data_IF_041692975956
#
_entry.id   IF_041692975956
#
_cell.length_a   1.000
_cell.length_b   1.000
_cell.length_c   1.000
_cell.angle_alpha   90.00
_cell.angle_beta   90.00
_cell.angle_gamma   90.00
#
_symmetry.space_group_name_H-M   'P 1'
#
loop_
_entity.id
_entity.type
_entity.pdbx_description
1 polymer ?
#
# COMPACT_ATOMS: atom_id res chain seq x y z
N UNK A 1 -91.23 28.14 -18.41
CA UNK A 1 -90.98 29.36 -19.25
C UNK A 1 -89.64 29.63 -17.79
N UNK A 2 -89.36 31.04 -17.70
CA UNK A 2 -87.56 31.39 -17.30
C UNK A 2 -86.51 30.25 -16.95
N UNK A 3 -85.66 30.62 -17.36
CA UNK A 3 -84.68 31.36 -17.72
C UNK A 3 -84.10 32.31 -16.40
N UNK A 4 -83.07 32.26 -16.11
CA UNK A 4 -81.83 32.93 -15.81
C UNK A 4 -81.39 32.91 -14.47
N UNK A 5 -79.69 32.57 -13.63
CA UNK A 5 -78.70 33.08 -14.65
C UNK A 5 -77.61 32.62 -13.71
N UNK A 6 -76.29 32.45 -14.84
CA UNK A 6 -75.60 31.90 -14.25
C UNK A 6 -74.35 33.12 -13.70
N UNK A 7 -73.94 32.31 -12.73
CA UNK A 7 -72.59 32.82 -11.97
C UNK A 7 -71.49 31.96 -11.74
N UNK A 8 -70.84 31.82 -13.14
CA UNK A 8 -69.55 31.02 -12.76
C UNK A 8 -68.06 31.30 -12.32
N UNK A 9 -68.29 30.85 -10.53
CA UNK A 9 -67.16 31.30 -9.91
C UNK A 9 -65.96 30.37 -10.72
N UNK A 10 -65.14 31.06 -11.59
CA UNK A 10 -63.60 30.41 -12.22
C UNK A 10 -63.08 30.88 -10.93
N UNK A 11 -63.10 29.28 -10.28
CA UNK A 11 -61.66 28.84 -9.29
C UNK A 11 -60.50 29.40 -10.10
N UNK A 12 -59.56 29.78 -10.00
CA UNK A 12 -58.15 29.86 -10.62
C UNK A 12 -57.45 28.72 -9.64
N UNK A 13 -57.10 27.83 -10.16
CA UNK A 13 -55.99 26.72 -9.62
C UNK A 13 -54.73 27.55 -9.05
N UNK A 14 -54.48 27.79 -7.89
CA UNK A 14 -53.11 28.45 -7.81
C UNK A 14 -52.11 27.42 -7.97
N UNK A 15 -51.23 27.28 -8.90
CA UNK A 15 -49.92 26.36 -8.89
C UNK A 15 -49.02 26.83 -8.33
N UNK A 16 -48.91 25.92 -7.01
CA UNK A 16 -48.02 26.22 -6.15
C UNK A 16 -46.76 25.64 -6.64
N UNK A 17 -45.99 26.77 -7.42
CA UNK A 17 -44.65 25.79 -7.82
C UNK A 17 -43.94 25.90 -6.82
N UNK A 18 -43.73 23.85 -6.93
CA UNK A 18 -43.27 23.59 -5.46
C UNK A 18 -41.44 23.38 -6.31
N UNK A 19 -40.79 24.44 -5.70
CA UNK A 19 -39.38 24.43 -5.43
C UNK A 19 -39.25 23.21 -5.30
N UNK A 20 -38.58 22.25 -5.99
CA UNK A 20 -38.12 21.15 -5.78
C UNK A 20 -36.37 21.84 -4.91
N UNK A 21 -36.27 22.07 -4.33
CA UNK A 21 -34.65 22.10 -3.32
C UNK A 21 -34.30 20.85 -3.80
N UNK A 22 -33.49 20.63 -4.51
CA UNK A 22 -32.87 19.39 -5.23
C UNK A 22 -32.10 18.82 -3.81
N UNK A 23 -32.64 17.88 -3.31
CA UNK A 23 -31.87 17.02 -2.24
C UNK A 23 -30.48 17.04 -2.99
N UNK A 24 -29.42 17.76 -2.85
CA UNK A 24 -28.83 17.30 -3.27
C UNK A 24 -28.05 16.09 -2.66
N UNK A 25 -27.78 14.99 -2.54
CA UNK A 25 -27.63 13.28 -2.08
C UNK A 25 -26.18 13.60 -2.33
N UNK A 26 -25.88 14.15 -0.82
CA UNK A 26 -24.00 14.59 -0.51
C UNK A 26 -23.54 12.76 -0.79
N UNK A 27 -22.45 13.11 -2.07
CA UNK A 27 -22.38 11.81 -2.42
C UNK A 27 -21.66 11.25 -1.46
N UNK A 28 -21.42 9.81 -1.25
CA UNK A 28 -20.84 8.59 -0.29
C UNK A 28 -19.61 9.14 -0.49
N UNK A 29 -19.14 8.99 0.47
CA UNK A 29 -17.38 9.63 0.88
C UNK A 29 -16.50 8.16 0.29
N UNK A 30 -15.40 8.44 -0.47
CA UNK A 30 -14.71 7.36 -1.15
C UNK A 30 -14.10 6.68 -0.56
N UNK A 31 -13.97 4.96 0.19
CA UNK A 31 -13.36 4.67 1.04
C UNK A 31 -11.76 4.57 0.66
N UNK A 32 -10.69 5.30 0.87
CA UNK A 32 -9.84 4.30 0.47
C UNK A 32 -8.87 3.77 1.61
N UNK A 33 -8.15 2.57 1.57
CA UNK A 33 -7.54 2.08 2.31
C UNK A 33 -5.91 2.40 2.17
N UNK A 34 -5.18 2.72 3.45
CA UNK A 34 -3.91 3.13 3.11
C UNK A 34 -3.18 2.37 4.57
N UNK A 35 -1.52 2.58 4.53
CA UNK A 35 -0.94 2.35 5.72
C UNK A 35 -0.67 2.95 6.86
N UNK A 36 -1.02 2.89 7.81
CA UNK A 36 -0.84 3.75 9.24
C UNK A 36 0.06 4.38 8.97
N UNK A 37 0.36 5.50 9.60
CA UNK A 37 1.80 6.38 9.78
C UNK A 37 2.26 7.30 8.54
N UNK A 38 3.77 7.46 7.90
CA UNK A 38 4.05 8.47 6.78
C UNK A 38 2.91 8.29 6.02
N UNK A 39 2.04 7.01 5.33
CA UNK A 39 1.52 7.13 4.12
C UNK A 39 0.03 7.30 4.28
N UNK A 40 -0.35 7.15 5.49
CA UNK A 40 -1.78 8.27 6.13
C UNK A 40 -1.41 9.63 5.99
N UNK A 41 -0.61 10.12 6.67
CA UNK A 41 -0.26 11.52 6.80
C UNK A 41 -0.03 11.96 4.72
N UNK A 42 0.60 11.21 3.97
CA UNK A 42 0.17 12.11 2.92
C UNK A 42 -1.19 11.77 2.49
N UNK A 43 -2.30 11.02 2.42
CA UNK A 43 -3.82 10.71 2.27
C UNK A 43 -4.15 11.79 2.80
N UNK A 44 -3.44 12.12 4.14
CA UNK A 44 -4.42 13.41 4.48
C UNK A 44 -4.65 14.47 3.73
N UNK A 45 -3.48 14.80 3.13
CA UNK A 45 -2.88 16.10 2.41
C UNK A 45 -4.18 15.35 0.70
N UNK A 46 -4.09 14.58 0.13
CA UNK A 46 -4.36 14.16 -0.63
C UNK A 46 -6.01 14.51 -0.12
N UNK A 47 -6.86 13.99 0.38
CA UNK A 47 -7.86 14.50 1.56
C UNK A 47 -8.42 15.89 1.07
N UNK A 48 -7.48 16.61 1.45
CA UNK A 48 -7.57 18.27 1.66
C UNK A 48 -7.66 18.95 0.22
N UNK A 49 -6.48 18.33 -0.63
CA UNK A 49 -7.05 18.89 -1.90
C UNK A 49 -8.06 18.15 -3.07
N UNK A 50 -8.53 16.87 -2.53
CA UNK A 50 -9.44 16.45 -3.28
C UNK A 50 -11.09 17.03 -2.92
N UNK A 51 -11.18 17.38 -1.32
CA UNK A 51 -12.25 18.10 -1.06
C UNK A 51 -12.49 19.72 -1.56
N UNK A 52 -11.15 20.37 -2.07
CA UNK A 52 -11.41 21.41 -2.97
C UNK A 52 -12.09 21.09 -4.19
N UNK A 53 -11.66 20.06 -4.78
CA UNK A 53 -12.26 19.42 -6.19
C UNK A 53 -13.74 18.74 -5.86
N UNK A 54 -14.27 18.88 -4.70
CA UNK A 54 -15.52 18.41 -4.63
C UNK A 54 -15.71 17.00 -4.22
N UNK A 55 -14.60 16.24 -4.27
CA UNK A 55 -14.37 14.82 -3.53
C UNK A 55 -14.18 14.41 -2.22
N UNK A 56 -15.72 13.29 -1.40
CA UNK A 56 -15.03 13.38 -0.21
C UNK A 56 -14.51 12.14 -0.46
N UNK A 57 -13.21 11.91 0.36
CA UNK A 57 -12.42 11.04 0.87
C UNK A 57 -12.01 10.37 2.26
N UNK A 58 -12.59 9.19 2.71
CA UNK A 58 -12.25 8.29 3.91
C UNK A 58 -11.24 7.76 3.62
N UNK A 59 -10.37 7.98 4.45
CA UNK A 59 -8.98 7.08 4.74
C UNK A 59 -9.27 6.47 5.95
N UNK A 60 -9.13 5.05 5.39
CA UNK A 60 -8.80 3.67 6.59
C UNK A 60 -7.90 4.05 6.25
N UNK A 61 -7.25 3.20 7.98
CA UNK A 61 -5.69 2.89 7.56
C UNK A 61 -5.28 1.07 8.16
N UNK A 62 -4.30 0.82 7.51
CA UNK A 62 -4.35 -0.69 7.74
C UNK A 62 -2.95 -0.48 8.74
N UNK A 63 -2.41 -1.77 9.43
CA UNK A 63 -1.49 -2.17 10.12
C UNK A 63 -0.23 -3.29 9.36
N UNK A 64 -0.48 -4.25 8.17
CA UNK A 64 -0.12 -4.65 7.34
C UNK A 64 -0.68 -5.26 6.30
N UNK A 65 0.23 -5.85 5.42
CA UNK A 65 0.50 -5.69 4.14
C UNK A 65 -0.79 -6.39 3.66
N UNK A 66 -1.58 -7.46 4.26
CA UNK A 66 -2.18 -8.75 3.92
C UNK A 66 -3.37 -8.10 4.16
N UNK A 67 -3.84 -7.01 4.91
CA UNK A 67 -5.46 -6.42 4.95
C UNK A 67 -5.71 -5.79 3.58
N UNK A 68 -4.99 -4.90 2.99
CA UNK A 68 -5.66 -3.72 2.12
C UNK A 68 -6.89 -4.64 0.68
N UNK A 69 -6.27 -5.48 0.35
CA UNK A 69 -6.54 -6.68 -0.70
C UNK A 69 -7.56 -7.09 -0.65
N UNK A 70 -7.60 -7.99 0.21
CA UNK A 70 -9.11 -8.31 0.78
C UNK A 70 -10.16 -7.26 1.22
N UNK A 71 -9.85 -6.46 1.45
CA UNK A 71 -10.91 -5.34 1.96
C UNK A 71 -11.56 -4.90 0.63
N UNK A 72 -10.87 -4.51 -0.05
CA UNK A 72 -11.49 -3.85 -1.04
C UNK A 72 -12.00 -5.23 -2.27
N UNK A 73 -11.63 -5.78 -2.63
CA UNK A 73 -12.02 -7.62 -2.95
C UNK A 73 -13.64 -7.23 -1.92
N UNK A 74 -13.86 -7.25 -1.10
CA UNK A 74 -14.99 -7.69 -0.20
C UNK A 74 -15.93 -6.15 -0.08
N UNK A 75 -15.42 -5.42 -1.18
CA UNK A 75 -16.22 -3.76 -1.39
C UNK A 75 -16.49 -3.09 -0.02
N UNK A 76 -15.21 -3.13 1.29
CA UNK A 76 -15.40 -2.87 2.33
C UNK A 76 -14.87 -1.53 2.28
N UNK A 77 -13.92 -0.87 0.81
CA UNK A 77 -12.89 -0.03 0.40
C UNK A 77 -13.30 0.44 -1.05
N UNK A 78 -13.19 1.34 -1.85
CA UNK A 78 -13.58 2.06 -3.38
C UNK A 78 -12.32 1.59 -3.88
N UNK A 79 -11.03 1.91 -3.03
CA UNK A 79 -9.75 1.69 -3.55
C UNK A 79 -8.50 1.82 -2.37
N UNK A 80 -7.33 1.21 -2.71
CA UNK A 80 -6.37 1.20 -1.90
C UNK A 80 -4.84 1.78 -2.15
N UNK A 81 -4.49 2.86 -1.64
CA UNK A 81 -3.13 2.87 -2.13
C UNK A 81 -1.92 2.41 -0.92
N UNK A 82 -1.42 1.40 -1.29
CA UNK A 82 -0.20 0.87 -0.18
C UNK A 82 0.70 0.32 -1.25
N UNK A 83 0.69 -0.15 -1.97
CA UNK A 83 1.22 -1.11 -2.73
C UNK A 83 1.93 -1.06 -4.25
N UNK A 84 3.22 -1.59 -4.51
CA UNK A 84 3.12 -1.15 -5.39
C UNK A 84 3.27 -2.35 -7.10
N UNK A 85 3.21 -2.43 -8.23
CA UNK A 85 2.66 -3.45 -9.45
C UNK A 85 3.19 -4.80 -8.65
N UNK A 86 4.37 -5.46 -8.57
CA UNK A 86 4.60 -6.25 -8.52
C UNK A 86 3.94 -7.07 -7.57
N UNK A 87 3.63 -6.56 -6.35
CA UNK A 87 2.75 -6.88 -5.05
C UNK A 87 1.41 -7.12 -5.86
N UNK A 88 0.60 -6.21 -6.56
CA UNK A 88 -0.58 -6.51 -6.84
C UNK A 88 -0.36 -7.87 -7.64
N UNK A 89 0.35 -8.13 -8.56
CA UNK A 89 0.45 -8.88 -10.03
C UNK A 89 0.61 -10.31 -9.31
N UNK A 90 0.88 -10.51 -7.72
CA UNK A 90 1.29 -11.38 -6.81
C UNK A 90 -0.11 -11.63 -6.29
N UNK A 91 -0.67 -10.81 -6.01
CA UNK A 91 -1.64 -11.09 -5.47
C UNK A 91 -2.90 -11.41 -5.93
N UNK A 92 -2.98 -10.86 -7.06
CA UNK A 92 -4.28 -11.73 -7.88
C UNK A 92 -3.96 -12.64 -8.72
N UNK A 93 -2.84 -12.83 -9.12
CA UNK A 93 -2.60 -14.56 -9.08
C UNK A 93 -2.34 -15.15 -7.98
N UNK A 94 -2.26 -15.20 -7.23
CA UNK A 94 -2.18 -16.13 -5.75
C UNK A 94 -3.71 -15.82 -5.25
N UNK A 95 -5.15 -15.03 -5.28
CA UNK A 95 -6.10 -15.15 -4.75
C UNK A 95 -7.26 -14.72 -5.77
N UNK A 96 -7.13 -14.30 -6.87
CA UNK A 96 -7.82 -14.12 -7.94
C UNK A 96 -8.82 -13.22 -7.67
N UNK A 97 -7.82 -11.69 -7.08
CA UNK A 97 -8.80 -10.85 -7.13
C UNK A 97 -9.20 -10.09 -8.24
N UNK A 98 -10.56 -9.56 -8.28
CA UNK A 98 -10.75 -8.47 -9.83
C UNK A 98 -10.00 -6.99 -9.40
N UNK A 99 -8.57 -6.71 -9.06
CA UNK A 99 -8.29 -5.68 -8.67
C UNK A 99 -7.41 -4.86 -9.59
N UNK A 100 -7.56 -3.80 -10.31
CA UNK A 100 -6.60 -3.07 -11.24
C UNK A 100 -5.80 -2.12 -10.47
N UNK A 101 -4.87 -1.47 -11.31
CA UNK A 101 -4.17 -0.75 -10.88
C UNK A 101 -4.97 0.94 -11.77
N UNK A 102 -5.09 1.86 -10.78
CA UNK A 102 -6.13 3.12 -12.02
C UNK A 102 -4.84 4.09 -12.12
N UNK A 103 -3.54 3.90 -11.49
CA UNK A 103 -2.70 5.39 -11.27
C UNK A 103 -1.66 4.56 -10.35
N UNK A 104 -0.11 5.42 -10.74
CA UNK A 104 0.93 5.54 -10.28
C UNK A 104 0.58 6.27 -9.01
N UNK A 105 1.41 6.61 -7.68
CA UNK A 105 1.53 7.89 -6.69
C UNK A 105 3.33 8.50 -6.54
N UNK A 106 3.78 7.47 -5.89
CA UNK A 106 5.21 7.60 -5.82
C UNK A 106 6.32 6.50 -5.50
N UNK A 107 7.58 6.66 -5.83
CA UNK A 107 8.58 5.76 -5.45
C UNK A 107 8.73 5.53 -4.12
N UNK A 108 8.59 4.36 -3.44
CA UNK A 108 9.70 4.16 -1.76
C UNK A 108 10.53 3.62 -1.72
N UNK A 109 11.75 4.41 -1.80
CA UNK A 109 13.22 3.29 -2.08
C UNK A 109 13.39 2.44 -0.67
N UNK A 110 13.56 0.67 -0.81
CA UNK A 110 13.59 -0.28 0.58
C UNK A 110 15.12 -0.01 0.29
N UNK A 111 15.29 -0.72 1.86
CA UNK A 111 16.79 -0.78 2.00
C UNK A 111 17.21 -1.83 3.42
N UNK A 112 18.60 -2.01 3.34
CA UNK A 112 18.85 -2.87 4.69
C UNK A 112 19.31 -1.77 5.70
N UNK A 113 18.79 -2.17 6.81
CA UNK A 113 18.87 -1.34 8.03
C UNK A 113 19.52 -2.58 9.27
N UNK A 114 20.51 -2.15 10.00
CA UNK A 114 21.02 -2.80 10.84
C UNK A 114 21.28 -1.63 12.65
N UNK A 115 21.13 -2.66 13.84
CA UNK A 115 21.51 -1.70 14.95
C UNK A 115 22.95 -2.42 15.44
N UNK A 116 23.64 -3.26 14.21
CA UNK A 116 25.00 -4.10 14.47
C UNK A 116 26.38 -3.79 13.51
N UNK A 117 25.73 -3.51 12.18
CA UNK A 117 26.70 -3.41 11.21
C UNK A 117 26.36 -1.77 10.71
N UNK A 118 27.42 -1.28 9.92
CA UNK A 118 27.11 -0.04 9.19
C UNK A 118 27.18 -0.59 7.50
N UNK A 119 27.34 -1.14 7.04
CA UNK A 119 27.48 -1.86 5.94
C UNK A 119 27.18 -3.59 5.75
N UNK A 120 26.47 -3.75 4.34
CA UNK A 120 26.25 -5.35 4.24
C UNK A 120 27.62 -6.27 4.05
N UNK A 121 28.70 -5.43 3.75
CA UNK A 121 30.16 -5.81 3.69
C UNK A 121 30.34 -6.25 4.98
N UNK A 122 30.01 -5.71 6.04
CA UNK A 122 30.05 -6.37 7.13
C UNK A 122 30.04 -7.50 8.27
N UNK A 123 28.68 -7.87 7.23
CA UNK A 123 27.97 -8.98 7.77
C UNK A 123 29.26 -10.33 7.81
N UNK A 124 29.19 -11.00 8.95
CA UNK A 124 29.97 -11.93 9.72
C UNK A 124 29.63 -13.04 9.01
N UNK A 125 30.23 -14.20 9.27
CA UNK A 125 29.74 -15.62 8.87
C UNK A 125 28.59 -16.16 9.49
N UNK A 126 27.66 -16.77 9.23
CA UNK A 126 26.38 -17.14 9.71
C UNK A 126 25.72 -16.22 10.54
N UNK A 127 25.52 -14.77 10.15
CA UNK A 127 24.63 -13.73 10.46
C UNK A 127 23.23 -13.89 9.88
N UNK A 128 22.23 -13.39 10.57
CA UNK A 128 20.86 -13.94 10.79
C UNK A 128 20.29 -12.48 9.64
N UNK A 129 19.83 -12.36 8.66
CA UNK A 129 19.49 -11.67 7.27
C UNK A 129 17.75 -11.82 7.54
N UNK A 130 16.82 -10.76 7.56
CA UNK A 130 15.99 -10.48 7.82
C UNK A 130 15.48 -9.75 6.39
N UNK A 131 14.18 -10.79 5.84
CA UNK A 131 14.17 -10.66 4.60
C UNK A 131 12.23 -11.12 4.57
N UNK A 132 11.12 -10.00 4.05
CA UNK A 132 9.95 -10.20 3.78
C UNK A 132 9.87 -11.85 3.23
N UNK A 133 8.82 -12.11 3.92
CA UNK A 133 8.07 -13.63 3.10
C UNK A 133 6.73 -13.36 2.24
N UNK A 134 6.61 -12.21 1.94
CA UNK A 134 6.05 -12.20 0.55
C UNK A 134 7.02 -11.80 -0.75
N UNK A 135 6.54 -12.83 -1.66
CA UNK A 135 7.06 -12.89 -2.66
C UNK A 135 7.85 -12.13 -3.49
N UNK A 136 7.21 -10.56 -3.62
CA UNK A 136 7.56 -9.65 -4.48
C UNK A 136 8.12 -8.64 -3.54
N UNK A 137 8.71 -8.39 -2.23
CA UNK A 137 9.14 -7.46 -1.51
C UNK A 137 10.54 -8.60 -0.82
N UNK A 138 10.53 -9.81 -1.00
CA UNK A 138 11.15 -10.78 -0.66
C UNK A 138 12.42 -11.31 -1.72
N UNK A 139 11.74 -10.88 -3.15
CA UNK A 139 12.57 -10.55 -4.88
C UNK A 139 13.44 -9.62 -4.48
N UNK A 140 12.80 -8.40 -3.66
CA UNK A 140 13.45 -7.13 -3.80
C UNK A 140 14.50 -7.03 -2.70
N UNK A 141 14.22 -7.71 -1.79
CA UNK A 141 15.35 -8.29 -0.71
C UNK A 141 16.90 -9.05 -1.02
N UNK A 142 16.29 -10.02 -1.56
CA UNK A 142 17.62 -11.10 -2.49
C UNK A 142 18.49 -9.94 -3.51
N UNK A 143 17.68 -9.38 -4.48
CA UNK A 143 18.41 -8.46 -5.47
C UNK A 143 19.18 -7.51 -4.91
N UNK A 144 18.95 -6.33 -3.53
CA UNK A 144 19.64 -6.13 -2.86
C UNK A 144 20.66 -6.88 -2.41
N UNK A 145 20.62 -7.51 -1.95
CA UNK A 145 21.65 -8.40 -1.45
C UNK A 145 22.83 -8.88 -2.64
N UNK A 146 21.92 -9.27 -3.32
CA UNK A 146 22.99 -9.74 -4.63
C UNK A 146 23.81 -8.85 -5.12
N UNK A 147 22.88 -7.44 -5.26
CA UNK A 147 23.48 -6.12 -5.81
C UNK A 147 24.89 -5.58 -4.94
N UNK A 148 25.00 -6.02 -3.46
CA UNK A 148 25.73 -5.60 -2.51
C UNK A 148 26.92 -6.74 -2.49
N UNK A 149 26.66 -7.79 -3.36
CA UNK A 149 27.85 -9.33 -3.48
C UNK A 149 27.59 -9.66 -2.14
N UNK A 150 26.87 -9.65 -1.45
CA UNK A 150 26.26 -10.53 -0.05
C UNK A 150 25.90 -11.99 -0.68
N UNK A 151 25.09 -12.25 -1.83
CA UNK A 151 24.87 -13.51 -2.14
C UNK A 151 25.30 -13.40 -3.71
N UNK A 152 24.97 -14.53 -4.56
CA UNK A 152 24.33 -14.95 -6.25
C UNK A 152 23.57 -15.65 -5.81
N UNK A 153 22.48 -15.01 -6.80
CA UNK A 153 20.98 -16.16 -7.47
C UNK A 153 21.29 -16.56 -8.81
N UNK A 154 20.89 -17.28 -8.67
CA UNK A 154 20.43 -18.69 -9.98
C UNK A 154 20.30 -17.56 -11.18
N UNK A 155 20.81 -17.62 -12.18
CA UNK A 155 20.85 -16.87 -13.41
C UNK A 155 18.91 -16.75 -13.77
N UNK A 156 18.47 -15.51 -13.83
CA UNK A 156 17.71 -15.33 -14.32
C UNK A 156 16.26 -15.45 -13.44
N UNK A 157 16.72 -15.75 -11.81
CA UNK A 157 16.00 -15.80 -10.68
C UNK A 157 15.79 -14.19 -10.67
N UNK A 158 14.59 -13.81 -9.76
CA UNK A 158 14.47 -12.26 -9.36
C UNK A 158 13.78 -11.63 -10.52
N UNK A 159 14.07 -11.73 -11.94
CA UNK A 159 13.88 -11.55 -13.06
C UNK A 159 12.08 -11.29 -14.20
N UNK A 160 11.91 -10.32 -15.04
CA UNK A 160 10.79 -10.57 -16.13
C UNK A 160 9.82 -11.53 -14.80
N UNK A 161 9.28 -10.88 -13.62
CA UNK A 161 7.83 -11.82 -13.31
C UNK A 161 8.44 -12.81 -12.64
N UNK A 162 9.56 -13.52 -12.60
CA UNK A 162 9.80 -14.43 -11.68
C UNK A 162 10.64 -14.04 -10.37
N UNK A 163 9.68 -14.38 -9.58
CA UNK A 163 10.33 -13.76 -7.93
C UNK A 163 11.33 -14.94 -7.58
N UNK A 164 12.75 -14.06 -7.27
CA UNK A 164 13.73 -15.08 -6.47
C UNK A 164 13.40 -15.53 -4.99
N UNK A 165 13.48 -16.78 -4.49
CA UNK A 165 13.57 -16.97 -3.10
C UNK A 165 14.75 -17.97 -2.33
N UNK A 166 14.51 -17.65 -1.02
CA UNK A 166 16.48 -18.12 -0.96
C UNK A 166 16.60 -19.32 -1.26
N UNK A 167 15.92 -20.52 -1.99
CA UNK A 167 16.24 -21.39 -2.86
C UNK A 167 17.11 -21.26 -4.11
N UNK A 168 16.69 -20.02 -4.48
CA UNK A 168 17.78 -19.32 -5.49
C UNK A 168 18.95 -19.02 -5.61
N UNK A 169 19.76 -18.80 -4.30
CA UNK A 169 20.84 -18.51 -4.12
C UNK A 169 21.74 -19.46 -4.09
N UNK A 170 22.62 -19.56 -4.92
CA UNK A 170 23.62 -20.03 -5.85
C UNK A 170 25.14 -20.20 -5.17
N UNK A 171 25.21 -18.89 -4.09
CA UNK A 171 26.64 -18.39 -3.67
C UNK A 171 26.48 -17.57 -2.75
N UNK A 172 26.96 -18.08 -1.59
CA UNK A 172 26.39 -17.44 0.13
C UNK A 172 27.73 -17.48 0.63
N UNK A 173 29.05 -17.23 0.49
CA UNK A 173 30.49 -17.37 1.28
C UNK A 173 30.22 -16.98 2.56
N UNK A 174 29.65 -15.84 3.15
CA UNK A 174 29.42 -15.93 4.39
C UNK A 174 28.24 -16.34 5.15
N UNK A 175 27.79 -17.61 4.51
CA UNK A 175 27.08 -18.90 4.59
C UNK A 175 25.72 -18.16 5.95
N UNK A 176 25.13 -16.86 5.28
CA UNK A 176 24.18 -16.07 5.96
C UNK A 176 22.81 -16.78 6.31
N UNK A 177 22.08 -16.71 7.32
CA UNK A 177 21.30 -17.40 7.45
C UNK A 177 19.81 -16.17 6.95
N UNK A 178 19.21 -16.31 6.08
CA UNK A 178 17.56 -15.54 5.48
C UNK A 178 16.94 -16.18 6.04
N UNK A 179 15.96 -14.97 7.25
CA UNK A 179 14.77 -15.28 7.90
C UNK A 179 13.72 -14.34 7.66
N UNK A 180 12.78 -15.35 6.65
CA UNK A 180 11.60 -14.98 6.15
C UNK A 180 10.77 -14.15 7.43
N UNK A 181 10.00 -13.25 7.35
CA UNK A 181 9.58 -12.75 8.38
C UNK A 181 8.19 -11.61 7.52
N UNK A 182 7.00 -11.44 8.24
CA UNK A 182 6.35 -10.19 7.83
C UNK A 182 6.38 -9.11 7.83
N UNK A 183 6.50 -7.72 6.70
CA UNK A 183 6.79 -6.88 7.05
C UNK A 183 6.98 -6.03 7.87
N UNK A 184 5.90 -6.37 8.45
CA UNK A 184 5.32 -5.50 9.86
C UNK A 184 6.33 -5.64 10.88
N UNK A 185 7.06 -7.09 10.62
CA UNK A 185 7.95 -7.48 11.50
C UNK A 185 9.47 -7.05 11.82
N UNK A 186 9.77 -6.71 10.58
CA UNK A 186 11.05 -6.51 10.26
C UNK A 186 11.32 -5.34 10.77
N UNK A 187 11.24 -4.28 11.57
CA UNK A 187 11.78 -3.49 12.18
C UNK A 187 11.71 -3.69 13.46
N UNK A 188 10.82 -4.43 14.16
CA UNK A 188 11.31 -4.87 15.67
C UNK A 188 12.66 -6.29 15.47
N UNK A 189 12.20 -6.54 14.70
CA UNK A 189 13.23 -7.76 14.90
C UNK A 189 14.95 -7.27 14.53
N UNK A 190 14.70 -5.85 14.84
CA UNK A 190 16.46 -5.78 14.64
C UNK A 190 17.45 -5.90 15.72
N UNK A 191 16.66 -5.82 17.01
CA UNK A 191 17.70 -6.57 18.14
C UNK A 191 18.23 -8.04 18.01
N UNK A 192 17.26 -8.97 17.35
CA UNK A 192 17.85 -10.41 17.39
C UNK A 192 18.02 -10.83 15.64
N UNK A 193 18.16 -9.80 14.56
CA UNK A 193 19.20 -9.69 13.50
C UNK A 193 20.24 -9.04 13.26
N UNK A 194 21.10 -9.63 12.34
CA UNK A 194 22.29 -8.59 12.05
C UNK A 194 21.92 -7.46 10.97
N UNK A 195 21.11 -7.81 10.41
CA UNK A 195 20.76 -6.93 9.05
C UNK A 195 19.06 -7.01 8.87
N UNK A 196 18.15 -6.25 8.73
CA UNK A 196 17.20 -6.60 7.38
C UNK A 196 16.87 -5.84 6.57
N UNK A 197 16.09 -6.40 5.33
CA UNK A 197 15.27 -5.51 4.80
C UNK A 197 13.96 -4.75 5.25
N UNK A 198 13.81 -3.58 4.94
CA UNK A 198 12.70 -2.66 5.68
C UNK A 198 12.07 -1.88 4.45
N UNK A 199 11.31 -1.81 4.00
CA UNK A 199 9.98 -1.48 3.23
C UNK A 199 10.17 0.73 3.71
N UNK A 200 9.98 1.46 3.32
CA UNK A 200 9.88 2.82 3.44
C UNK A 200 9.26 3.06 4.64
N UNK A 201 7.92 2.76 4.44
CA UNK A 201 6.92 3.09 5.24
C UNK A 201 7.22 2.74 6.69
N UNK A 202 7.26 1.32 6.90
CA UNK A 202 7.61 0.46 8.06
C UNK A 202 8.75 1.09 8.72
N UNK A 203 9.77 1.50 7.93
CA UNK A 203 10.99 2.05 8.36
C UNK A 203 10.80 3.51 8.97
N UNK A 204 9.93 4.04 8.27
CA UNK A 204 9.47 5.57 9.04
C UNK A 204 8.62 5.38 9.76
N UNK A 205 7.57 4.66 9.93
CA UNK A 205 6.74 4.28 11.43
C UNK A 205 7.25 4.08 12.59
N UNK A 206 8.70 3.45 12.74
CA UNK A 206 9.71 2.99 13.66
C UNK A 206 11.02 3.77 13.77
N UNK A 207 10.60 5.08 13.36
CA UNK A 207 11.67 5.67 13.55
C UNK A 207 13.33 5.88 12.66
N UNK A 208 12.94 5.20 11.98
CA UNK A 208 14.36 5.01 10.85
C UNK A 208 14.24 5.89 10.09
N UNK A 209 15.18 6.57 9.63
CA UNK A 209 15.64 7.48 8.32
C UNK A 209 16.08 7.07 7.43
N UNK A 210 15.55 6.71 6.09
CA UNK A 210 16.28 6.22 4.97
C UNK A 210 17.02 6.81 4.42
N UNK A 211 17.65 7.96 4.56
CA UNK A 211 18.49 8.76 4.62
C UNK A 211 19.52 8.35 5.11
N UNK A 212 19.47 8.19 6.15
CA UNK A 212 20.78 8.48 7.52
C UNK A 212 20.87 6.58 8.10
N UNK A 213 19.74 5.96 8.62
CA UNK A 213 19.95 4.93 8.62
C UNK A 213 19.92 3.23 7.57
N UNK A 214 19.92 3.50 6.89
CA UNK A 214 20.34 2.90 5.52
C UNK A 214 21.81 2.01 5.81
N UNK A 215 21.85 0.81 5.83
CA UNK A 215 23.05 0.77 5.59
C UNK A 215 23.72 0.39 4.45
N UNK A 216 24.96 0.92 4.20
CA UNK A 216 25.52 0.89 2.92
C UNK A 216 25.83 -0.53 2.54
N UNK A 217 25.35 -0.39 0.94
CA UNK A 217 25.70 -1.67 -0.19
C UNK A 217 27.17 -1.73 -0.33
#
# INVERSE_FOLDING_TARGET
MSLFSRIARAALPAIALAVAAGAHAESKPIKLGTMSGPDAQIWEVVQKVAKKDGLDVKVIEFNDYAQPNPALDAGDLDANGFQHQPFLDGQVKARGYKIVNVGLTYVAPMGFYSKKIKSLAALKEGAKVGIQNDPSNGNRALLLLQKAGVIKLKAGAGTNGNNATPRDVVENPKKIKLVELDSAQLPRSLDDLDAAAINTDYAVKNGLTPAKDVTTT
#
